data_IF_105080684737
#
_entry.id   IF_105080684737
#
_cell.length_a   1.000
_cell.length_b   1.000
_cell.length_c   1.000
_cell.angle_alpha   90.00
_cell.angle_beta   90.00
_cell.angle_gamma   90.00
#
_symmetry.space_group_name_H-M   'P 1'
#
loop_
_entity.id
_entity.type
_entity.pdbx_description
1 polymer ?
#
# COMPACT_ATOMS: atom_id res chain seq x y z
N UNK A 1 -1.17 14.30 11.70
CA UNK A 1 -1.20 12.97 11.15
C UNK A 1 -0.35 12.50 11.57
N UNK A 2 0.36 11.25 11.70
CA UNK A 2 1.78 10.35 12.24
C UNK A 2 1.45 9.07 11.61
N UNK A 3 3.06 8.52 11.15
CA UNK A 3 2.68 7.38 10.67
C UNK A 3 3.05 6.25 11.89
N UNK A 4 1.95 5.06 11.98
CA UNK A 4 2.28 4.39 12.77
C UNK A 4 4.05 3.75 13.02
N UNK A 5 4.42 2.88 13.84
CA UNK A 5 5.73 2.88 14.38
C UNK A 5 6.27 1.81 12.95
N UNK A 6 6.68 2.25 12.53
CA UNK A 6 7.24 1.63 11.24
C UNK A 6 9.23 0.65 11.39
N UNK A 7 9.06 0.36 13.28
CA UNK A 7 10.27 -0.26 13.38
C UNK A 7 10.32 -1.99 13.21
N UNK A 8 8.75 -2.44 13.21
CA UNK A 8 8.76 -3.96 13.09
C UNK A 8 7.72 -4.38 12.70
N UNK A 9 6.83 -3.32 11.76
CA UNK A 9 5.92 -3.40 10.61
C UNK A 9 5.55 -2.76 9.34
N UNK A 10 5.43 -3.59 8.60
CA UNK A 10 5.45 -3.10 6.92
C UNK A 10 4.06 -2.02 7.17
N UNK A 11 4.34 -0.24 7.24
CA UNK A 11 3.41 0.57 7.37
C UNK A 11 3.38 1.35 6.21
N UNK A 12 4.76 1.83 5.25
CA UNK A 12 5.17 2.30 4.33
C UNK A 12 6.08 1.52 3.38
N UNK A 13 5.56 1.67 2.42
CA UNK A 13 6.49 1.07 1.05
C UNK A 13 7.68 2.04 0.52
N UNK A 14 8.52 2.29 -0.07
CA UNK A 14 9.16 2.75 -1.22
C UNK A 14 8.86 2.07 -2.10
N UNK A 15 9.70 2.77 -3.33
CA UNK A 15 10.17 2.32 -4.87
C UNK A 15 10.64 1.11 -5.00
N UNK A 16 12.09 1.33 -4.25
CA UNK A 16 12.96 -0.66 -3.91
C UNK A 16 12.06 -1.26 -3.42
N UNK A 17 11.16 -1.21 -2.23
CA UNK A 17 10.48 -2.28 -2.08
C UNK A 17 8.83 -2.73 -2.49
N UNK A 18 8.21 -1.87 -3.01
CA UNK A 18 7.25 -2.23 -4.08
C UNK A 18 7.29 -2.77 -5.30
N UNK A 19 6.80 -4.00 -5.60
CA UNK A 19 6.52 -4.80 -6.84
C UNK A 19 5.48 -4.28 -7.65
N UNK A 20 6.35 -4.19 -9.03
CA UNK A 20 5.92 -3.32 -10.18
C UNK A 20 5.63 -4.74 -10.93
N UNK A 21 4.54 -4.24 -12.00
CA UNK A 21 4.59 -5.38 -12.55
C UNK A 21 5.09 -5.06 -14.24
N UNK A 22 5.45 -5.62 -15.41
CA UNK A 22 5.86 -5.60 -16.38
C UNK A 22 4.93 -4.14 -16.80
N UNK A 23 4.35 -3.90 -17.12
CA UNK A 23 3.25 -2.56 -17.60
C UNK A 23 3.55 -1.16 -16.77
N UNK A 24 4.80 -1.73 -15.83
CA UNK A 24 4.86 -0.39 -14.94
C UNK A 24 3.36 -0.28 -13.96
N UNK A 25 2.70 -1.21 -14.06
CA UNK A 25 1.90 -1.17 -12.77
C UNK A 25 2.06 -1.52 -11.27
N UNK A 26 1.19 -1.15 -10.40
CA UNK A 26 1.60 -1.28 -8.98
C UNK A 26 0.16 -1.84 -8.67
N UNK A 27 -0.18 -2.74 -7.57
CA UNK A 27 -1.47 -3.21 -6.11
C UNK A 27 -0.63 -2.68 -5.00
N UNK A 28 -1.17 -1.85 -3.87
CA UNK A 28 -0.84 -2.05 -2.80
C UNK A 28 -2.16 -2.79 -1.84
N UNK A 29 -1.79 -3.30 -1.09
CA UNK A 29 -2.87 -4.06 -0.18
C UNK A 29 -3.26 -3.30 1.32
N UNK A 30 -4.03 -2.88 1.63
CA UNK A 30 -3.93 -2.67 3.29
C UNK A 30 -4.87 -3.74 3.67
N UNK A 31 -4.27 -4.09 4.92
CA UNK A 31 -4.93 -5.29 5.41
C UNK A 31 -4.04 -4.89 7.47
N UNK A 32 -4.81 -5.83 7.84
CA UNK A 32 -4.99 -6.06 9.21
C UNK A 32 -3.88 -7.18 9.46
N UNK A 33 -4.34 -7.95 8.97
CA UNK A 33 -2.67 -9.29 8.91
C UNK A 33 -2.14 -9.49 7.43
N UNK A 34 -1.12 -10.38 7.44
CA UNK A 34 -0.58 -10.87 6.72
C UNK A 34 -1.38 -11.26 5.44
N UNK A 35 -1.56 -11.00 4.22
CA UNK A 35 -2.49 -11.72 3.32
C UNK A 35 -1.25 -12.82 2.36
N UNK A 36 -0.10 -12.67 2.99
CA UNK A 36 0.91 -13.58 1.91
C UNK A 36 1.14 -12.95 0.24
N UNK A 37 0.72 -11.95 0.44
CA UNK A 37 0.91 -10.88 -0.98
C UNK A 37 1.76 -9.78 -0.69
N UNK A 38 2.55 -9.41 -2.11
CA UNK A 38 3.56 -8.18 -2.28
C UNK A 38 3.11 -7.46 -2.04
N UNK A 39 3.69 -6.11 -1.57
CA UNK A 39 2.87 -4.67 -1.60
C UNK A 39 1.94 -4.50 -0.28
N UNK A 40 1.96 -5.41 0.95
CA UNK A 40 1.02 -5.48 2.18
C UNK A 40 1.34 -3.95 3.07
N UNK A 41 0.21 -3.38 3.76
CA UNK A 41 0.93 -2.53 4.24
C UNK A 41 -0.42 -2.81 5.32
N UNK A 42 0.06 -2.91 7.32
CA UNK A 42 -0.09 -3.26 8.44
C UNK A 42 -1.07 -2.22 8.84
N UNK A 43 -2.39 -2.34 9.03
CA UNK A 43 -3.31 -0.65 9.43
C UNK A 43 -3.06 -1.41 10.83
N UNK A 44 -1.76 -1.79 11.75
CA UNK A 44 -1.65 -2.08 13.06
C UNK A 44 -2.91 -2.00 14.09
N UNK A 45 -3.96 -2.57 13.53
CA UNK A 45 -5.26 -2.32 14.28
C UNK A 45 -6.11 -1.55 14.19
N UNK A 46 -5.67 -0.11 13.51
CA UNK A 46 -6.10 1.15 13.10
C UNK A 46 -7.39 0.91 12.28
N UNK A 47 -8.94 1.00 13.07
CA UNK A 47 -10.35 1.34 12.29
C UNK A 47 -9.85 2.31 10.98
N UNK A 48 -9.67 3.71 11.48
CA UNK A 48 -9.59 4.66 10.66
C UNK A 48 -8.32 5.17 10.59
N UNK A 49 -8.24 6.18 9.19
CA UNK A 49 -6.58 6.75 8.98
C UNK A 49 -6.57 7.18 8.25
N UNK A 50 -5.13 7.81 7.50
CA UNK A 50 -5.17 8.63 6.33
C UNK A 50 -3.99 8.04 5.63
N UNK A 51 -4.22 7.43 4.52
CA UNK A 51 -3.30 7.28 3.55
C UNK A 51 -2.77 8.06 2.52
N UNK A 52 -1.64 8.44 2.24
CA UNK A 52 -1.00 9.32 1.23
C UNK A 52 -0.13 8.59 0.40
N UNK A 53 0.54 9.25 -0.93
CA UNK A 53 1.17 8.68 -1.90
C UNK A 53 2.55 9.63 -2.41
N UNK A 54 3.71 9.67 -2.38
CA UNK A 54 4.63 10.93 -2.91
C UNK A 54 5.20 10.17 -4.30
N UNK A 55 4.80 11.13 -5.16
CA UNK A 55 5.09 10.68 -6.59
C UNK A 55 6.27 11.65 -6.75
N UNK A 56 7.29 11.73 -6.32
CA UNK A 56 8.79 12.69 -6.86
C UNK A 56 8.93 12.71 -8.14
N UNK A 57 8.75 14.02 -8.76
CA UNK A 57 9.40 14.15 -10.02
C UNK A 57 8.77 13.51 -11.06
N UNK A 58 7.31 13.56 -11.32
CA UNK A 58 6.92 12.58 -12.35
C UNK A 58 7.08 12.70 -13.78
N UNK A 59 7.59 12.25 -14.84
CA UNK A 59 7.65 12.77 -16.12
C UNK A 59 6.49 12.74 -17.08
N UNK A 60 5.99 12.04 -16.12
CA UNK A 60 4.18 11.58 -17.12
C UNK A 60 2.85 12.02 -15.96
N UNK A 61 1.80 12.29 -16.61
CA UNK A 61 0.55 12.70 -15.71
C UNK A 61 0.33 11.63 -15.01
N UNK A 62 0.02 11.63 -14.02
CA UNK A 62 0.19 10.93 -12.80
C UNK A 62 -1.45 10.31 -13.16
N UNK A 63 -1.82 9.07 -13.46
CA UNK A 63 -3.32 8.37 -13.39
C UNK A 63 -3.62 8.44 -11.95
N UNK A 64 -5.29 8.59 -11.60
CA UNK A 64 -5.86 8.72 -10.36
C UNK A 64 -5.34 6.91 -9.97
N UNK A 65 -5.28 6.90 -8.95
CA UNK A 65 -5.13 6.08 -7.98
C UNK A 65 -7.12 5.07 -7.87
N UNK A 66 -7.17 3.92 -8.10
CA UNK A 66 -8.20 3.20 -8.24
C UNK A 66 -8.30 2.62 -6.61
N UNK A 67 -9.29 2.72 -5.73
CA UNK A 67 -9.47 2.05 -4.41
C UNK A 67 -10.47 0.97 -4.39
N UNK A 68 -10.66 -0.32 -3.90
CA UNK A 68 -11.69 -1.02 -3.60
C UNK A 68 -11.63 -1.82 -2.51
N UNK A 69 -12.51 -1.87 -1.77
CA UNK A 69 -12.96 -2.81 -0.44
C UNK A 69 -13.40 -4.04 -0.81
N UNK A 70 -12.48 -4.86 -0.27
CA UNK A 70 -12.89 -6.67 -0.24
C UNK A 70 -12.92 -7.21 0.74
N UNK A 71 -13.27 -8.36 1.29
CA UNK A 71 -12.91 -8.83 2.02
C UNK A 71 -11.96 -9.39 2.29
N UNK A 72 -11.25 -9.11 3.59
CA UNK A 72 -10.05 -10.35 3.62
C UNK A 72 -9.90 -11.69 3.04
N UNK A 73 -10.73 -12.63 3.16
CA UNK A 73 -10.89 -13.42 2.29
C UNK A 73 -10.36 -13.94 0.85
N UNK A 74 -10.93 -12.47 0.40
CA UNK A 74 -11.54 -12.89 -1.23
C UNK A 74 -9.45 -12.23 -1.67
N UNK A 75 -8.69 -11.99 -0.89
CA UNK A 75 -7.62 -11.91 -1.32
C UNK A 75 -6.26 -13.40 -1.61
N UNK A 76 -7.01 -13.93 -1.25
CA UNK A 76 -6.20 -15.09 -1.96
C UNK A 76 -6.67 -15.96 -2.50
#
# INVERSE_FOLDING_TARGET
MQTPNYDRRLVSLNRVQTEVADDGSWRMILAHSDPGLPNWLDTRGLEHGTMFWRFLIPTEPLTQLETRVVKFSDLS
#
